data_IF_310034825055
#
_entry.id   IF_310034825055
#
_cell.length_a   1.000
_cell.length_b   1.000
_cell.length_c   1.000
_cell.angle_alpha   90.00
_cell.angle_beta   90.00
_cell.angle_gamma   90.00
#
_symmetry.space_group_name_H-M   'P 1'
#
loop_
_entity.id
_entity.type
_entity.pdbx_description
1 polymer ?
#
# COMPACT_ATOMS: atom_id res chain seq x y z
N UNK A 1 6.73 2.00 -10.16
CA UNK A 1 6.70 1.70 -8.79
C UNK A 1 7.17 2.83 -7.70
N UNK A 2 6.26 3.47 -7.08
CA UNK A 2 7.06 4.01 -6.15
C UNK A 2 7.36 3.61 -4.52
N UNK A 3 8.35 4.23 -4.29
CA UNK A 3 8.95 3.19 -2.96
C UNK A 3 8.21 4.26 -1.61
N UNK A 4 7.52 4.26 -0.75
CA UNK A 4 7.41 4.71 0.29
C UNK A 4 8.36 5.51 1.18
N UNK A 5 9.14 6.45 0.92
CA UNK A 5 10.65 6.56 1.64
C UNK A 5 10.00 6.50 3.12
N UNK A 6 8.98 7.49 3.48
CA UNK A 6 8.55 7.62 4.85
C UNK A 6 8.43 6.48 5.59
N UNK A 7 7.63 5.65 5.00
CA UNK A 7 7.24 4.32 5.63
C UNK A 7 8.97 3.34 5.76
N UNK A 8 9.59 3.86 4.84
CA UNK A 8 11.10 2.55 5.16
C UNK A 8 12.16 3.28 6.66
N UNK A 9 12.01 4.90 6.23
CA UNK A 9 12.53 5.46 7.72
C UNK A 9 11.85 5.15 8.77
N UNK A 10 10.69 5.01 9.14
CA UNK A 10 9.80 4.49 10.05
C UNK A 10 10.15 2.95 10.55
N UNK A 11 10.45 2.18 9.71
CA UNK A 11 11.03 0.82 9.58
C UNK A 11 11.94 0.57 10.49
N UNK A 12 12.74 1.55 10.46
CA UNK A 12 14.36 1.34 11.39
C UNK A 12 13.78 2.45 12.53
N UNK A 13 13.30 3.54 12.79
CA UNK A 13 13.17 3.89 13.49
C UNK A 13 12.06 3.35 14.59
N UNK A 14 11.08 2.21 14.25
CA UNK A 14 10.46 1.33 15.05
C UNK A 14 10.92 0.10 15.91
N UNK A 15 12.52 0.32 15.51
CA UNK A 15 13.52 -0.86 15.80
C UNK A 15 14.28 -0.68 16.39
N UNK A 16 14.85 0.86 16.37
CA UNK A 16 15.58 1.67 17.04
C UNK A 16 15.51 0.91 19.14
N UNK A 17 16.70 0.24 19.63
CA UNK A 17 17.02 -0.37 20.88
C UNK A 17 16.10 -1.48 21.01
N UNK A 18 15.43 -2.21 19.69
CA UNK A 18 14.71 -3.36 19.96
C UNK A 18 15.54 -4.81 19.04
N UNK A 19 16.37 -4.04 18.35
CA UNK A 19 16.82 -5.50 17.59
C UNK A 19 18.57 -5.23 17.55
N UNK A 20 18.93 -6.42 17.57
CA UNK A 20 20.77 -6.72 17.71
C UNK A 20 21.47 -6.53 16.52
N UNK A 21 22.41 -6.37 16.39
CA UNK A 21 23.22 -6.27 15.08
C UNK A 21 23.87 -7.85 15.05
N UNK A 22 24.09 -8.42 13.85
CA UNK A 22 24.35 -9.63 13.51
C UNK A 22 24.28 -10.08 11.89
N UNK A 23 25.61 -10.40 11.30
CA UNK A 23 25.76 -10.28 10.45
C UNK A 23 25.25 -12.18 9.70
N UNK A 24 24.85 -12.92 10.94
CA UNK A 24 24.97 -14.52 10.70
C UNK A 24 23.74 -14.54 10.87
N UNK A 25 22.49 -14.05 11.91
CA UNK A 25 20.94 -13.74 12.04
C UNK A 25 20.98 -12.65 11.26
N UNK A 26 21.00 -12.11 10.07
CA UNK A 26 20.33 -10.39 9.35
C UNK A 26 19.07 -10.61 8.90
N UNK A 27 18.38 -11.10 8.90
CA UNK A 27 16.49 -11.87 8.56
C UNK A 27 15.43 -11.33 9.49
N UNK A 28 16.55 -10.69 10.61
CA UNK A 28 15.12 -10.84 11.66
C UNK A 28 14.69 -11.69 12.34
N UNK A 29 13.60 -11.72 13.13
CA UNK A 29 13.07 -10.52 13.22
C UNK A 29 13.75 -9.79 14.31
N UNK A 30 14.77 -10.25 15.33
CA UNK A 30 15.60 -9.69 16.60
C UNK A 30 16.83 -8.85 16.05
N UNK A 31 17.48 -9.71 14.75
CA UNK A 31 18.74 -9.21 14.54
C UNK A 31 19.07 -8.64 12.77
N UNK A 32 19.49 -7.68 12.74
CA UNK A 32 19.88 -7.54 11.51
C UNK A 32 21.59 -7.31 11.14
N UNK A 33 22.08 -7.11 9.55
CA UNK A 33 22.89 -5.88 9.09
C UNK A 33 22.50 -4.90 9.11
N UNK A 34 23.95 -3.56 8.20
CA UNK A 34 23.73 -2.57 7.92
C UNK A 34 22.69 -2.97 6.38
N UNK A 35 22.99 -3.94 5.70
CA UNK A 35 22.29 -4.01 4.10
C UNK A 35 21.32 -4.43 4.30
N UNK A 36 20.97 -5.64 5.46
CA UNK A 36 19.65 -6.37 5.50
C UNK A 36 18.71 -5.43 6.18
N UNK A 37 18.96 -4.70 7.27
CA UNK A 37 17.97 -3.53 7.41
C UNK A 37 17.51 -2.62 6.62
N UNK A 38 18.92 -1.93 5.68
CA UNK A 38 18.08 -1.05 4.67
C UNK A 38 17.37 -1.94 3.78
N UNK A 39 17.75 -3.23 3.05
CA UNK A 39 16.43 -3.43 2.48
C UNK A 39 15.32 -4.12 2.92
N UNK A 40 15.18 -4.79 4.15
CA UNK A 40 13.70 -4.83 4.46
C UNK A 40 13.42 -3.26 5.09
N UNK A 41 13.60 -1.73 5.02
CA UNK A 41 13.03 -0.83 5.28
C UNK A 41 12.75 -0.54 4.26
N UNK A 42 13.27 -0.85 2.90
CA UNK A 42 12.87 -0.55 1.48
C UNK A 42 12.23 -1.05 1.28
N UNK A 43 11.74 -2.69 1.30
CA UNK A 43 10.58 -3.39 1.05
C UNK A 43 9.63 -2.95 1.55
N UNK A 44 9.39 -3.01 3.18
CA UNK A 44 8.47 -2.11 3.64
C UNK A 44 7.72 -0.96 3.86
N UNK A 45 8.26 -0.26 2.31
CA UNK A 45 7.94 1.14 1.71
C UNK A 45 7.67 0.37 0.25
N UNK A 46 7.32 -0.52 0.14
CA UNK A 46 7.00 -1.23 -1.11
C UNK A 46 8.20 -1.15 -2.41
N UNK A 47 9.30 -1.31 -2.11
CA UNK A 47 10.52 -1.82 -2.58
C UNK A 47 10.15 -3.40 -3.42
N UNK A 48 10.99 -3.51 -4.84
CA UNK A 48 11.01 -4.85 -5.18
C UNK A 48 11.56 -5.96 -4.28
N UNK A 49 11.33 -7.15 -4.38
CA UNK A 49 12.11 -7.99 -3.73
C UNK A 49 13.36 -8.36 -4.28
N UNK A 50 14.55 -8.49 -3.77
CA UNK A 50 15.40 -9.14 -4.74
C UNK A 50 15.50 -11.31 -4.50
N UNK A 51 14.32 -11.42 -3.61
CA UNK A 51 14.24 -12.93 -3.22
C UNK A 51 15.17 -13.15 -1.72
N UNK A 52 16.14 -12.14 -1.56
CA UNK A 52 17.04 -12.72 -0.64
C UNK A 52 17.49 -10.68 -0.02
N UNK A 53 17.87 -11.14 1.12
CA UNK A 53 18.55 -9.78 1.78
C UNK A 53 19.83 -9.20 1.16
N UNK A 54 19.45 -8.27 0.32
CA UNK A 54 20.89 -7.71 -0.03
C UNK A 54 22.19 -7.68 0.30
N UNK A 55 23.23 -8.07 0.16
CA UNK A 55 24.24 -7.55 0.69
C UNK A 55 24.80 -6.09 0.53
N UNK A 56 25.76 -5.84 0.53
CA UNK A 56 26.52 -4.18 0.63
C UNK A 56 26.88 -4.50 -0.74
N UNK A 57 26.97 -5.38 -1.31
CA UNK A 57 27.65 -5.32 -2.54
C UNK A 57 26.72 -5.61 -3.94
N UNK A 58 25.47 -6.25 -3.48
CA UNK A 58 24.52 -6.38 -4.37
C UNK A 58 23.63 -5.35 -4.25
N UNK A 59 23.71 -4.15 -2.74
CA UNK A 59 22.56 -3.25 -2.71
C UNK A 59 22.43 -2.38 -4.13
N UNK A 60 23.96 -2.27 -4.57
CA UNK A 60 23.89 -0.67 -5.70
C UNK A 60 22.93 -1.35 -6.64
N UNK A 61 23.17 -2.37 -7.61
CA UNK A 61 22.29 -3.04 -8.75
C UNK A 61 20.70 -2.72 -8.13
N UNK A 62 20.41 -3.55 -6.88
CA UNK A 62 19.16 -3.25 -6.62
C UNK A 62 18.62 -1.94 -5.86
N UNK A 63 19.64 -1.33 -5.74
CA UNK A 63 18.79 0.12 -5.72
C UNK A 63 18.40 0.90 -6.94
N UNK A 64 19.52 0.81 -7.51
CA UNK A 64 18.86 1.06 -9.49
C UNK A 64 17.86 0.81 -9.63
N UNK A 65 17.11 -0.58 -9.79
CA UNK A 65 16.46 -1.37 -9.95
C UNK A 65 14.68 -0.84 -9.27
N UNK A 66 15.36 -0.45 -8.48
CA UNK A 66 13.98 -0.08 -7.37
C UNK A 66 14.27 1.82 -7.40
N UNK A 67 14.42 2.19 -8.35
CA UNK A 67 14.64 3.56 -8.78
C UNK A 67 15.20 4.61 -8.27
N UNK A 68 16.16 4.40 -7.52
CA UNK A 68 17.37 5.00 -7.30
C UNK A 68 18.49 5.40 -8.56
N UNK A 69 18.92 6.99 -8.42
CA UNK A 69 20.27 7.02 -9.10
C UNK A 69 21.51 7.16 -8.55
N UNK A 70 22.43 6.80 -9.26
CA UNK A 70 23.67 7.25 -8.03
C UNK A 70 23.87 8.92 -8.21
N UNK A 71 24.34 9.45 -7.20
CA UNK A 71 24.46 10.70 -7.14
C UNK A 71 25.65 11.25 -7.00
N UNK A 72 26.55 10.43 -5.87
CA UNK A 72 27.96 10.62 -6.13
C UNK A 72 28.56 9.44 -6.02
N UNK A 73 29.59 9.69 -6.48
CA UNK A 73 31.17 8.18 -6.15
C UNK A 73 31.73 9.15 -6.11
N UNK A 74 32.97 8.47 -4.76
CA UNK A 74 33.95 9.01 -3.66
C UNK A 74 34.12 10.56 -4.08
N UNK A 75 32.93 11.58 -3.82
CA UNK A 75 33.10 12.71 -4.32
C UNK A 75 32.26 13.70 -3.20
N UNK A 76 32.14 14.93 -2.86
CA UNK A 76 31.54 15.69 -1.95
C UNK A 76 29.95 15.54 -2.26
N UNK A 77 29.24 15.46 -1.82
CA UNK A 77 27.97 15.78 -1.70
C UNK A 77 26.83 16.48 -0.87
N UNK A 78 26.39 16.65 -1.45
CA UNK A 78 24.95 17.09 -0.29
C UNK A 78 23.65 16.14 0.15
N UNK A 79 23.79 15.73 1.21
CA UNK A 79 22.61 14.83 1.42
C UNK A 79 21.20 15.42 1.59
N UNK A 80 20.48 14.60 1.21
CA UNK A 80 19.08 14.76 1.32
C UNK A 80 18.23 13.67 2.07
N UNK A 81 17.62 13.74 2.61
CA UNK A 81 16.46 12.69 3.58
C UNK A 81 16.18 11.64 2.25
N UNK A 82 16.25 10.41 2.86
CA UNK A 82 15.66 9.19 1.93
C UNK A 82 16.79 8.98 0.92
N UNK A 83 18.24 9.52 1.44
CA UNK A 83 19.46 9.02 0.10
C UNK A 83 19.75 7.95 0.83
N UNK A 84 20.23 6.90 0.05
CA UNK A 84 20.99 5.70 1.14
C UNK A 84 22.44 6.04 0.45
N UNK A 85 23.16 5.68 1.46
CA UNK A 85 24.89 5.71 1.32
C UNK A 85 25.24 4.10 1.12
N UNK A 86 26.65 4.31 1.02
CA UNK A 86 27.14 2.99 0.49
C UNK A 86 28.56 3.42 0.89
N UNK A 87 29.04 2.62 1.67
CA UNK A 87 30.62 2.41 1.63
C UNK A 87 31.27 1.26 1.73
N UNK A 88 32.30 1.51 1.49
CA UNK A 88 32.95 0.29 0.82
C UNK A 88 33.26 0.64 -1.10
N UNK A 89 34.38 0.03 -1.51
CA UNK A 89 34.63 -0.20 -2.32
C UNK A 89 33.70 -1.06 -3.21
N UNK A 90 32.97 -0.53 -4.55
CA UNK A 90 32.21 -1.76 -4.85
C UNK A 90 33.06 -2.81 -5.72
N UNK A 91 32.80 -3.78 -5.42
CA UNK A 91 33.78 -5.40 -5.47
C UNK A 91 34.48 -5.63 -4.51
N UNK A 92 34.64 -4.80 -3.26
CA UNK A 92 34.92 -5.42 -2.37
C UNK A 92 34.54 -5.14 -1.08
N UNK A 93 32.93 -4.64 -1.04
CA UNK A 93 32.35 -4.42 -0.19
C UNK A 93 31.36 -5.52 0.69
N UNK A 94 32.14 -6.59 0.96
CA UNK A 94 31.33 -7.85 1.29
C UNK A 94 31.77 -8.06 2.48
N UNK A 95 30.76 -8.60 3.40
CA UNK A 95 31.07 -8.92 4.95
C UNK A 95 31.50 -7.50 5.84
N UNK A 96 32.56 -7.55 6.29
CA UNK A 96 32.90 -6.52 7.25
C UNK A 96 33.69 -4.67 6.42
N UNK A 97 33.67 -4.84 5.02
CA UNK A 97 34.09 -4.26 3.83
C UNK A 97 33.57 -3.08 3.80
N UNK A 98 32.18 -3.23 4.27
CA UNK A 98 31.41 -2.32 3.57
C UNK A 98 30.23 -2.23 4.24
N UNK A 99 29.49 -0.97 4.34
CA UNK A 99 28.60 -0.13 4.95
C UNK A 99 27.42 0.42 4.96
N UNK A 100 26.21 0.39 5.30
CA UNK A 100 25.00 1.37 4.21
C UNK A 100 24.09 1.32 5.39
N UNK A 101 22.85 2.70 5.15
CA UNK A 101 22.15 2.95 5.79
C UNK A 101 21.27 4.30 5.05
N UNK A 102 20.71 4.62 5.75
CA UNK A 102 19.60 5.90 5.11
C UNK A 102 19.61 7.24 5.69
N UNK A 103 19.87 7.98 4.86
CA UNK A 103 19.30 9.66 5.56
C UNK A 103 18.18 10.19 5.88
N UNK A 104 18.29 10.31 7.14
CA UNK A 104 16.82 10.44 7.87
C UNK A 104 16.46 12.54 7.55
N UNK A 105 17.65 13.24 7.62
CA UNK A 105 18.21 14.35 7.12
C UNK A 105 19.28 14.88 6.02
N UNK A 106 19.64 15.94 5.89
CA UNK A 106 20.77 15.99 5.45
C UNK A 106 22.55 15.98 6.34
N UNK A 107 21.82 15.47 7.33
CA UNK A 107 23.23 15.03 7.97
C UNK A 107 23.40 13.96 8.92
N UNK A 108 21.92 13.61 9.25
CA UNK A 108 22.02 12.23 10.29
C UNK A 108 21.21 10.86 9.22
N UNK A 109 21.52 9.89 10.15
CA UNK A 109 21.24 8.75 8.97
C UNK A 109 21.11 7.83 10.11
N UNK A 110 19.91 6.92 9.80
CA UNK A 110 19.82 5.86 10.31
C UNK A 110 20.05 4.73 10.09
N UNK A 111 20.67 3.61 11.00
CA UNK A 111 21.74 2.56 10.16
C UNK A 111 21.98 1.27 11.50
N UNK A 112 22.04 0.19 11.40
CA UNK A 112 22.25 -1.16 11.93
C UNK A 112 23.94 -1.25 11.89
N UNK A 113 23.98 -1.14 13.04
CA UNK A 113 25.97 -1.05 13.05
C UNK A 113 26.44 -2.28 14.64
N UNK A 114 27.46 -2.73 14.11
CA UNK A 114 28.05 -3.52 15.16
C UNK A 114 28.64 -2.47 16.57
N UNK A 115 28.65 -1.46 16.16
CA UNK A 115 29.53 -0.27 17.97
C UNK A 115 28.10 -0.42 18.30
N UNK A 116 27.05 -0.63 18.46
CA UNK A 116 25.85 -0.16 18.91
C UNK A 116 25.48 -1.17 19.15
N UNK A 117 25.62 -2.13 18.41
CA UNK A 117 25.06 -3.82 18.34
C UNK A 117 23.33 -3.19 18.41
N UNK A 118 22.96 -2.99 17.24
CA UNK A 118 21.00 -2.75 16.74
C UNK A 118 21.51 -1.32 15.43
N UNK A 119 19.83 -0.72 15.65
CA UNK A 119 19.82 0.16 14.69
C UNK A 119 19.96 1.61 15.53
N UNK A 120 20.29 2.41 15.10
CA UNK A 120 20.33 4.07 15.60
C UNK A 120 20.51 4.97 14.62
N UNK A 121 20.34 6.00 15.19
CA UNK A 121 20.66 7.48 14.49
C UNK A 121 21.94 8.06 14.63
N UNK A 122 22.39 8.70 13.74
CA UNK A 122 23.40 9.16 13.83
C UNK A 122 24.17 10.39 13.21
N UNK A 123 25.13 11.56 13.78
CA UNK A 123 25.40 12.26 12.51
C UNK A 123 26.42 11.49 11.97
N UNK A 124 26.10 12.00 9.87
CA UNK A 124 26.84 10.89 9.34
C UNK A 124 28.68 11.27 9.48
N UNK A 125 29.12 12.81 9.51
CA UNK A 125 30.24 13.07 9.60
C UNK A 125 30.71 12.01 10.89
N UNK A 126 30.51 11.84 12.08
CA UNK A 126 31.30 11.53 13.57
C UNK A 126 31.32 10.15 13.06
N UNK A 127 30.31 9.26 12.18
CA UNK A 127 30.35 7.93 12.01
C UNK A 127 31.33 7.60 10.64
N UNK A 128 31.59 8.25 9.88
CA UNK A 128 31.96 8.31 8.85
C UNK A 128 33.66 7.86 8.46
N UNK A 129 34.01 6.73 8.11
CA UNK A 129 35.15 5.91 8.38
C UNK A 129 36.38 7.00 7.30
N UNK A 130 36.36 7.95 6.87
CA UNK A 130 36.87 7.88 5.19
C UNK A 130 36.86 6.71 4.65
N UNK A 131 36.20 5.92 4.24
CA UNK A 131 36.30 4.97 3.77
C UNK A 131 35.30 5.21 1.92
N UNK A 132 36.03 4.51 0.60
CA UNK A 132 35.24 4.74 -0.82
C UNK A 132 33.69 4.84 -0.29
N UNK A 133 32.77 5.60 -0.92
CA UNK A 133 31.88 5.85 -0.78
C UNK A 133 31.23 5.93 -1.74
N UNK A 134 29.50 5.65 -2.00
CA UNK A 134 28.16 5.92 -2.62
C UNK A 134 27.27 6.51 -2.26
N UNK A 135 26.62 7.45 -3.04
CA UNK A 135 25.18 7.96 -2.95
C UNK A 135 24.06 7.67 -3.98
N UNK A 136 23.21 7.36 -3.24
CA UNK A 136 21.91 6.79 -3.70
C UNK A 136 20.79 7.82 -3.73
N UNK A 137 19.85 8.44 -4.88
CA UNK A 137 19.04 9.16 -4.15
C UNK A 137 17.61 9.01 -5.31
N UNK A 138 16.52 8.62 -4.03
CA UNK A 138 15.18 8.07 -5.11
C UNK A 138 15.03 9.07 -6.55
N UNK A 139 14.71 8.95 -7.43
CA UNK A 139 14.40 9.19 -8.68
C UNK A 139 13.48 10.31 -8.46
N UNK A 140 12.36 10.13 -7.78
CA UNK A 140 11.24 10.77 -7.50
C UNK A 140 10.80 11.36 -5.65
N UNK A 141 11.78 12.02 -5.94
CA UNK A 141 11.63 12.66 -4.07
C UNK A 141 10.95 13.54 -4.07
N UNK A 142 9.51 13.28 -2.93
CA UNK A 142 8.71 14.62 -2.90
C UNK A 142 9.27 15.64 -2.27
N UNK A 143 9.42 16.99 -3.38
CA UNK A 143 10.40 18.15 -3.05
C UNK A 143 9.00 19.50 -2.35
N UNK A 144 9.57 20.22 -0.95
CA UNK A 144 8.47 21.03 -0.29
C UNK A 144 8.58 22.00 -0.92
N UNK A 145 9.54 22.53 -1.47
CA UNK A 145 9.79 24.07 -2.10
C UNK A 145 8.85 24.97 -3.08
N UNK A 146 8.32 23.47 -3.79
CA UNK A 146 7.02 23.83 -4.99
C UNK A 146 5.76 23.64 -4.97
N UNK A 147 5.16 23.20 -3.73
CA UNK A 147 3.60 22.87 -3.21
C UNK A 147 2.94 24.15 -2.73
N UNK A 148 1.92 23.91 -3.25
CA UNK A 148 1.43 24.62 -2.34
C UNK A 148 0.31 24.50 -1.04
N UNK A 149 0.43 25.55 -0.28
CA UNK A 149 0.05 25.16 1.34
C UNK A 149 -1.33 24.47 1.33
N UNK A 150 -1.82 24.48 0.76
CA UNK A 150 -3.14 23.52 0.28
C UNK A 150 -2.86 21.95 0.11
N UNK A 151 -1.92 21.51 -0.76
CA UNK A 151 -1.42 20.77 -0.89
C UNK A 151 -0.77 19.91 -0.06
N UNK A 152 0.56 20.86 0.74
CA UNK A 152 0.86 20.48 1.94
C UNK A 152 0.44 19.90 3.30
N UNK A 153 -0.95 20.63 3.17
CA UNK A 153 -2.03 20.34 4.31
C UNK A 153 -2.85 18.59 3.62
N UNK A 154 -3.10 18.74 2.54
CA UNK A 154 -3.57 17.75 2.01
C UNK A 154 -2.54 16.79 2.18
N UNK A 155 -1.12 16.89 1.95
CA UNK A 155 -0.48 15.39 1.99
C UNK A 155 0.22 15.54 3.81
N UNK A 156 -0.33 16.13 4.20
CA UNK A 156 0.06 16.01 6.13
C UNK A 156 -1.32 15.58 6.28
N UNK A 157 -2.74 15.85 6.06
CA UNK A 157 -3.48 14.86 6.25
C UNK A 157 -3.59 13.50 5.94
N UNK A 158 -2.85 13.59 4.79
CA UNK A 158 -2.86 12.02 4.21
C UNK A 158 -1.46 11.46 4.93
N UNK A 159 -1.16 12.08 6.03
CA UNK A 159 0.51 11.64 7.03
C UNK A 159 1.61 11.30 5.80
N UNK A 160 2.04 12.09 4.80
CA UNK A 160 3.16 12.27 3.97
C UNK A 160 4.10 12.71 4.62
N UNK A 161 3.90 13.57 5.51
CA UNK A 161 5.04 14.23 6.47
C UNK A 161 5.16 13.65 7.78
N UNK A 162 4.96 12.21 7.93
CA UNK A 162 4.99 11.94 9.74
C UNK A 162 3.88 12.83 10.36
N UNK A 163 4.48 12.41 12.00
CA UNK A 163 4.05 13.07 13.39
C UNK A 163 5.06 13.93 14.26
N UNK A 164 4.27 15.00 14.91
CA UNK A 164 5.41 15.60 15.75
C UNK A 164 6.25 16.21 15.44
N UNK A 165 7.96 15.71 15.60
CA UNK A 165 9.13 16.45 15.45
C UNK A 165 9.33 16.21 13.77
N UNK A 166 8.86 14.73 13.15
CA UNK A 166 9.33 14.36 11.61
C UNK A 166 8.02 15.22 10.71
N UNK A 167 6.97 15.61 11.18
CA UNK A 167 6.19 16.68 10.32
C UNK A 167 6.70 18.04 10.28
N UNK A 168 7.56 18.10 11.42
CA UNK A 168 8.24 19.85 11.57
C UNK A 168 9.54 19.57 10.88
N UNK A 169 10.19 18.49 10.79
CA UNK A 169 11.56 18.20 9.86
C UNK A 169 11.17 18.21 8.41
N UNK A 170 9.61 17.19 8.01
CA UNK A 170 9.24 17.29 6.79
C UNK A 170 8.87 18.67 5.99
N UNK A 171 7.80 19.03 6.75
CA UNK A 171 7.21 20.23 6.45
C UNK A 171 8.23 21.64 6.36
N UNK A 172 9.09 21.75 7.28
CA UNK A 172 10.25 22.84 7.43
C UNK A 172 9.43 24.29 7.90
N UNK A 173 10.10 25.44 6.97
CA UNK A 173 9.13 26.43 7.27
C UNK A 173 7.84 26.77 7.19
N UNK A 174 7.46 25.37 6.03
CA UNK A 174 5.84 25.20 6.30
C UNK A 174 4.40 24.87 7.32
N UNK A 175 5.64 23.97 8.08
CA UNK A 175 4.80 23.56 9.17
C UNK A 175 4.16 24.62 10.04
N UNK A 176 4.19 25.55 10.40
CA UNK A 176 3.47 26.51 11.15
C UNK A 176 2.14 26.93 10.41
N UNK A 177 2.48 27.61 9.08
CA UNK A 177 1.27 28.08 8.33
C UNK A 177 0.12 26.49 8.24
N UNK A 178 0.86 25.24 7.80
CA UNK A 178 0.11 24.10 7.68
C UNK A 178 -0.27 23.59 8.84
N UNK A 179 -0.01 23.36 10.11
CA UNK A 179 -0.92 23.02 11.15
C UNK A 179 -2.07 24.06 11.52
N UNK A 180 -1.54 25.48 11.26
CA UNK A 180 -2.64 26.65 11.15
C UNK A 180 -3.55 26.48 10.59
N UNK A 181 -4.01 25.49 9.25
CA UNK A 181 -4.59 25.55 8.57
C UNK A 181 -5.49 24.26 9.22
N UNK A 182 -4.51 23.24 9.49
CA UNK A 182 -5.69 21.78 10.15
C UNK A 182 -6.14 21.99 11.42
N UNK A 183 -5.98 22.88 12.02
CA UNK A 183 -5.76 22.94 13.63
C UNK A 183 -7.19 24.16 13.46
N UNK A 184 -7.67 24.37 12.44
CA UNK A 184 -8.88 25.28 12.02
C UNK A 184 -8.97 26.96 12.42
N UNK A 185 -7.17 27.18 12.78
CA UNK A 185 -6.72 28.71 13.27
C UNK A 185 -6.93 29.32 11.99
N UNK A 186 -6.91 29.10 10.99
CA UNK A 186 -6.64 29.84 9.52
C UNK A 186 -7.73 28.88 8.53
N UNK A 187 -8.32 30.03 7.59
CA UNK A 187 -9.15 29.33 6.74
C UNK A 187 -7.81 29.85 5.00
N UNK A 188 -8.05 28.74 5.08
CA UNK A 188 -6.82 28.55 3.50
C UNK A 188 -7.22 29.37 2.43
N UNK A 189 -6.75 30.49 1.97
CA UNK A 189 -7.02 31.63 0.84
C UNK A 189 -7.62 30.55 -0.17
N UNK A 190 -8.98 30.69 -0.28
CA UNK A 190 -9.89 30.38 -1.57
C UNK A 190 -9.28 31.01 -3.03
N UNK A 191 -8.76 30.25 -3.35
CA UNK A 191 -8.44 30.84 -4.94
C UNK A 191 -9.78 31.71 -5.94
N UNK A 192 -9.34 32.63 -6.62
CA UNK A 192 -10.27 33.47 -6.75
C UNK A 192 -10.77 32.59 -8.45
N UNK A 193 -11.97 33.21 -8.83
CA UNK A 193 -12.37 32.57 -10.02
C UNK A 193 -11.30 32.68 -11.50
N UNK A 194 -10.72 34.13 -11.15
CA UNK A 194 -10.24 34.29 -12.11
C UNK A 194 -8.51 33.60 -11.95
N UNK A 195 -8.25 32.78 -11.20
CA UNK A 195 -6.78 32.40 -10.98
C UNK A 195 -7.09 30.97 -11.14
N UNK A 196 -8.14 30.34 -11.28
CA UNK A 196 -9.13 29.33 -11.50
C UNK A 196 -9.24 29.02 -13.33
N UNK A 197 -9.59 29.91 -13.68
CA UNK A 197 -10.06 29.97 -15.62
C UNK A 197 -8.55 30.05 -15.80
N UNK A 198 -7.27 30.65 -15.11
CA UNK A 198 -6.37 31.14 -16.09
C UNK A 198 -5.53 29.00 -15.76
N UNK A 199 -5.71 28.84 -14.77
CA UNK A 199 -5.39 27.27 -14.73
C UNK A 199 -5.67 26.62 -15.31
N UNK A 200 -7.40 26.29 -15.45
CA UNK A 200 -7.83 25.43 -16.67
C UNK A 200 -7.64 25.76 -18.00
N UNK A 201 -6.90 27.10 -18.14
CA UNK A 201 -6.48 27.51 -20.00
C UNK A 201 -5.16 26.98 -19.95
N UNK A 202 -4.46 26.79 -18.74
CA UNK A 202 -2.89 26.29 -18.76
C UNK A 202 -2.96 24.41 -18.73
N UNK A 203 -4.35 24.05 -19.02
CA UNK A 203 -4.56 22.73 -18.89
C UNK A 203 -4.17 21.77 -17.47
N UNK A 204 -4.15 22.24 -16.12
CA UNK A 204 -4.05 21.97 -15.05
C UNK A 204 -5.27 20.95 -14.33
N UNK A 205 -6.66 21.62 -15.01
CA UNK A 205 -7.83 20.51 -14.36
C UNK A 205 -8.15 19.58 -15.25
N UNK A 206 -7.31 19.18 -16.09
CA UNK A 206 -8.16 18.50 -17.47
C UNK A 206 -9.14 19.18 -18.01
N UNK A 207 -9.95 17.74 -18.63
CA UNK A 207 -11.12 18.04 -19.63
C UNK A 207 -12.56 17.34 -19.29
N UNK A 208 -13.00 18.02 -19.50
CA UNK A 208 -14.48 17.40 -19.36
C UNK A 208 -15.33 16.87 -17.84
N UNK A 209 -15.25 15.92 -17.39
CA UNK A 209 -15.59 15.62 -16.42
C UNK A 209 -14.85 15.81 -15.20
N UNK A 210 -13.17 15.22 -15.27
CA UNK A 210 -12.00 15.62 -14.77
C UNK A 210 -12.25 17.15 -14.45
N UNK A 211 -12.20 18.23 -15.35
CA UNK A 211 -12.60 19.37 -14.97
C UNK A 211 -13.99 20.12 -14.31
N UNK A 212 -15.13 19.09 -14.41
CA UNK A 212 -16.01 19.19 -12.69
C UNK A 212 -15.64 18.81 -11.85
N UNK A 213 -14.88 18.03 -11.49
CA UNK A 213 -14.62 16.94 -10.65
C UNK A 213 -13.13 17.84 -9.57
N UNK A 214 -12.20 18.28 -10.50
CA UNK A 214 -11.46 19.79 -10.01
C UNK A 214 -11.56 20.98 -9.36
N UNK A 215 -12.82 21.21 -9.94
CA UNK A 215 -13.53 22.84 -9.97
C UNK A 215 -14.34 22.70 -9.12
N UNK A 216 -14.98 21.33 -8.89
CA UNK A 216 -16.58 21.29 -7.62
C UNK A 216 -17.95 22.37 -8.18
N UNK A 217 -18.32 23.20 -7.10
CA UNK A 217 -19.00 23.89 -7.00
C UNK A 217 -18.69 25.18 -7.82
N UNK A 218 -17.54 25.72 -8.22
CA UNK A 218 -16.75 26.72 -8.96
C UNK A 218 -17.01 26.88 -9.95
N UNK A 219 -17.18 25.32 -11.10
CA UNK A 219 -17.43 24.94 -11.86
C UNK A 219 -18.05 25.95 -13.03
N UNK A 220 -19.15 25.92 -12.76
CA UNK A 220 -19.78 26.76 -13.77
C UNK A 220 -19.06 28.02 -13.76
N UNK A 221 -18.70 28.90 -13.13
CA UNK A 221 -18.23 30.17 -12.99
C UNK A 221 -17.02 30.45 -13.41
N UNK A 222 -15.80 29.81 -13.51
CA UNK A 222 -14.85 29.54 -14.17
C UNK A 222 -14.82 29.19 -15.22
N UNK A 223 -15.39 27.65 -15.63
CA UNK A 223 -15.66 27.69 -16.97
C UNK A 223 -16.56 29.22 -17.95
N UNK A 224 -17.39 29.68 -16.89
CA UNK A 224 -17.96 31.02 -18.17
C UNK A 224 -16.86 32.17 -18.53
N UNK A 225 -16.00 32.01 -17.17
CA UNK A 225 -14.47 33.38 -16.94
C UNK A 225 -13.76 32.37 -17.87
N UNK A 226 -13.65 31.05 -18.47
CA UNK A 226 -12.65 30.90 -19.75
C UNK A 226 -12.97 31.05 -20.57
N UNK A 227 -14.87 30.86 -21.00
CA UNK A 227 -14.92 31.42 -22.44
C UNK A 227 -14.72 33.03 -22.76
N UNK A 228 -15.01 33.53 -21.35
CA UNK A 228 -14.56 34.88 -21.99
C UNK A 228 -13.35 35.65 -22.00
N UNK A 229 -12.28 35.03 -21.29
CA UNK A 229 -10.80 35.18 -21.78
C UNK A 229 -10.36 34.45 -23.35
N UNK A 230 -11.12 33.49 -23.79
CA UNK A 230 -10.97 32.76 -25.06
C UNK A 230 -11.17 33.70 -26.04
N UNK A 231 -12.48 34.32 -25.70
CA UNK A 231 -13.26 35.25 -26.85
C UNK A 231 -12.38 36.69 -26.85
N UNK A 232 -11.92 37.36 -25.61
CA UNK A 232 -11.02 38.25 -25.76
C UNK A 232 -9.65 38.44 -26.86
N UNK A 233 -9.25 36.87 -26.52
CA UNK A 233 -8.47 36.48 -27.52
C UNK A 233 -8.25 36.31 -29.10
N UNK A 234 -9.49 36.17 -29.17
CA UNK A 234 -10.48 36.08 -30.76
C UNK A 234 -10.48 37.18 -31.52
N UNK A 235 -9.92 38.22 -31.37
CA UNK A 235 -10.56 39.73 -31.35
C UNK A 235 -9.36 40.41 -32.27
N UNK A 236 -8.15 39.47 -32.68
CA UNK A 236 -6.89 39.87 -33.47
C UNK A 236 -6.93 38.96 -34.95
N UNK A 237 -6.84 39.69 -35.75
CA UNK A 237 -6.34 39.01 -36.93
C UNK A 237 -5.37 38.55 -37.69
N UNK A 238 -5.46 37.59 -38.28
CA UNK A 238 -4.93 37.17 -39.35
C UNK A 238 -3.20 36.24 -39.22
N UNK A 239 -2.86 35.23 -39.73
CA UNK A 239 -3.21 34.37 -41.31
C UNK A 239 -2.84 32.84 -40.96
N UNK A 240 -3.71 32.01 -41.85
CA UNK A 240 -3.72 31.26 -42.81
C UNK A 240 -2.41 29.77 -43.04
N UNK A 241 -2.76 29.34 -42.98
CA UNK A 241 -3.37 28.46 -44.69
C UNK A 241 -3.53 26.70 -44.01
N UNK A 242 -4.40 26.16 -44.92
CA UNK A 242 -5.62 25.39 -44.94
C UNK A 242 -4.77 23.86 -45.13
N UNK A 243 -5.69 22.76 -44.22
CA UNK A 243 -6.09 21.54 -44.91
C UNK A 243 -5.27 20.52 -46.12
N UNK A 244 -5.07 18.91 -45.20
CA UNK A 244 -5.22 17.85 -46.15
C UNK A 244 -4.88 16.81 -44.77
N UNK A 245 -6.02 16.11 -45.20
CA UNK A 245 -5.69 14.59 -44.73
C UNK A 245 -5.77 13.80 -46.22
N UNK A 246 -5.63 12.48 -46.83
CA UNK A 246 -5.32 11.19 -45.85
C UNK A 246 -4.16 10.52 -45.96
N UNK A 247 -3.52 9.06 -44.93
CA UNK A 247 -3.56 7.80 -45.69
C UNK A 247 -2.35 7.52 -44.94
N UNK A 248 -2.14 6.18 -44.41
CA UNK A 248 -1.59 4.87 -44.15
C UNK A 248 -0.02 4.86 -44.35
N UNK A 249 0.46 4.47 -43.71
CA UNK A 249 1.89 3.12 -43.92
C UNK A 249 2.41 2.85 -42.46
N UNK A 250 2.00 1.61 -42.60
CA UNK A 250 2.41 0.48 -41.82
C UNK A 250 4.11 0.47 -42.12
N UNK A 251 4.98 0.07 -40.36
CA UNK A 251 6.18 -0.91 -40.02
C UNK A 251 6.03 -1.14 -39.29
N UNK A 252 6.12 -2.81 -39.30
CA UNK A 252 5.83 -3.46 -38.13
C UNK A 252 7.27 -4.39 -37.62
N UNK A 253 7.77 -3.90 -36.37
CA UNK A 253 8.57 -5.10 -35.75
C UNK A 253 8.69 -5.42 -34.69
N UNK A 254 7.70 -6.12 -34.29
CA UNK A 254 7.51 -7.52 -33.35
C UNK A 254 8.35 -7.49 -31.67
N UNK A 255 7.13 -7.94 -31.23
CA UNK A 255 7.11 -7.77 -29.61
C UNK A 255 8.44 -8.78 -29.31
N UNK A 256 8.40 -8.71 -27.63
CA UNK A 256 8.14 -9.84 -27.00
C UNK A 256 7.39 -9.75 -25.26
N UNK A 257 6.73 -10.28 -24.49
CA UNK A 257 5.73 -10.18 -24.33
C UNK A 257 5.22 -9.55 -22.97
N UNK A 258 3.44 -8.63 -23.08
CA UNK A 258 3.32 -7.59 -22.09
C UNK A 258 3.07 -8.33 -20.78
N UNK A 259 3.49 -7.16 -20.34
CA UNK A 259 2.50 -6.89 -18.69
C UNK A 259 1.75 -6.15 -18.83
N UNK A 260 0.94 -6.62 -18.95
CA UNK A 260 -1.02 -6.31 -19.00
C UNK A 260 -0.68 -5.40 -17.43
N UNK A 261 -0.41 -4.55 -17.76
CA UNK A 261 -0.52 -3.25 -16.60
C UNK A 261 -2.08 -3.44 -16.58
N UNK A 262 -2.62 -3.92 -15.73
CA UNK A 262 -4.09 -3.86 -15.33
C UNK A 262 -4.35 -2.61 -14.83
N UNK A 263 -4.92 -1.75 -15.77
CA UNK A 263 -5.19 -0.82 -15.36
C UNK A 263 -6.96 -0.82 -14.71
N UNK A 264 -7.15 0.55 -13.72
CA UNK A 264 -8.64 -0.06 -12.84
C UNK A 264 -9.57 0.76 -13.59
N UNK A 265 -10.42 -0.18 -13.85
CA UNK A 265 -11.88 -0.23 -14.57
C UNK A 265 -12.41 0.62 -13.90
N UNK A 266 -13.67 1.17 -14.26
CA UNK A 266 -14.98 1.65 -13.08
C UNK A 266 -15.17 0.47 -12.53
N UNK A 267 -15.46 1.06 -11.38
CA UNK A 267 -16.24 -0.34 -10.26
C UNK A 267 -15.48 -1.66 -10.07
N UNK A 268 -14.43 -1.20 -10.61
CA UNK A 268 -13.29 -1.97 -9.53
C UNK A 268 -12.61 -1.39 -8.60
N UNK A 269 -12.34 -2.46 -7.46
CA UNK A 269 -12.05 -2.06 -6.09
C UNK A 269 -10.09 -2.28 -6.62
N UNK A 270 -9.77 -1.23 -5.71
CA UNK A 270 -8.30 -1.22 -5.65
C UNK A 270 -7.39 -1.26 -4.31
N UNK A 271 -6.76 -2.11 -3.59
CA UNK A 271 -5.78 -2.14 -2.47
C UNK A 271 -4.21 -2.50 -2.74
N UNK A 272 -3.70 -1.96 -1.99
CA UNK A 272 -1.55 -2.16 -2.10
C UNK A 272 -1.90 -3.15 -3.29
N UNK A 273 -1.62 -2.53 -4.56
CA UNK A 273 -1.32 -3.41 -5.53
C UNK A 273 -2.18 -4.34 -6.39
N UNK A 274 -3.37 -4.94 -5.55
CA UNK A 274 -4.18 -5.80 -5.94
C UNK A 274 -5.42 -4.94 -6.66
N UNK A 275 -5.89 -5.46 -7.72
CA UNK A 275 -7.26 -5.46 -7.76
C UNK A 275 -8.17 -6.34 -8.17
N UNK A 276 -9.22 -6.48 -7.46
CA UNK A 276 -10.77 -6.86 -7.34
C UNK A 276 -11.21 -6.35 -8.90
N UNK A 277 -11.22 -7.35 -9.97
CA UNK A 277 -12.46 -7.04 -10.92
C UNK A 277 -13.77 -6.58 -10.69
N UNK A 278 -14.53 -5.62 -11.19
CA UNK A 278 -15.84 -5.93 -11.00
C UNK A 278 -16.34 -6.76 -11.28
N UNK A 279 -16.34 -7.66 -12.34
CA UNK A 279 -16.77 -8.68 -12.37
C UNK A 279 -16.76 -10.11 -11.55
N UNK A 280 -15.55 -9.54 -10.77
CA UNK A 280 -15.38 -11.01 -9.63
C UNK A 280 -16.45 -10.64 -8.49
N UNK A 281 -16.19 -9.54 -8.48
CA UNK A 281 -16.44 -8.27 -7.19
C UNK A 281 -18.62 -8.59 -7.66
N UNK A 282 -18.61 -8.57 -8.40
CA UNK A 282 -20.36 -8.76 -8.36
C UNK A 282 -21.19 -9.80 -8.37
N UNK A 283 -19.84 -11.16 -8.80
CA UNK A 283 -20.01 -12.70 -8.00
C UNK A 283 -20.15 -12.57 -6.70
N UNK A 284 -19.35 -11.84 -5.94
CA UNK A 284 -18.99 -11.95 -4.28
C UNK A 284 -20.30 -11.49 -3.56
N UNK A 285 -21.17 -9.81 -4.63
CA UNK A 285 -22.00 -9.60 -4.11
C UNK A 285 -22.95 -10.56 -3.94
N UNK A 286 -22.98 -11.30 -5.39
CA UNK A 286 -24.40 -11.77 -5.32
C UNK A 286 -24.56 -13.46 -4.35
N UNK A 287 -23.43 -14.24 -4.33
CA UNK A 287 -23.09 -14.96 -3.41
C UNK A 287 -23.49 -14.68 -1.72
N UNK A 288 -22.87 -13.19 -1.32
CA UNK A 288 -23.37 -12.37 -0.25
C UNK A 288 -24.82 -12.69 -0.09
N UNK A 289 -25.54 -11.34 -1.10
CA UNK A 289 -27.12 -11.81 -0.86
C UNK A 289 -27.29 -13.08 -1.08
N UNK A 290 -27.51 -14.08 -1.53
CA UNK A 290 -27.91 -15.67 -1.27
C UNK A 290 -27.56 -16.12 -0.07
N UNK A 291 -26.09 -16.17 0.65
CA UNK A 291 -26.19 -16.43 2.03
C UNK A 291 -26.26 -15.71 3.26
N UNK A 292 -26.66 -14.56 2.70
CA UNK A 292 -26.94 -13.49 3.83
C UNK A 292 -25.73 -13.16 4.54
N UNK A 293 -24.47 -12.79 4.20
CA UNK A 293 -23.25 -12.69 4.18
C UNK A 293 -22.91 -10.93 4.26
N UNK A 294 -22.49 -10.45 4.90
CA UNK A 294 -21.74 -8.64 4.81
C UNK A 294 -20.82 -8.63 3.67
N UNK A 295 -20.85 -7.96 2.56
CA UNK A 295 -19.87 -7.90 1.16
C UNK A 295 -18.82 -6.96 1.84
N UNK A 296 -18.74 -6.23 2.59
CA UNK A 296 -17.45 -5.56 3.85
C UNK A 296 -16.83 -6.51 3.76
N UNK A 297 -17.44 -8.07 4.79
CA UNK A 297 -16.67 -8.73 5.48
C UNK A 297 -16.01 -9.87 4.48
N UNK A 298 -16.41 -10.11 3.14
CA UNK A 298 -16.07 -11.23 2.12
C UNK A 298 -15.26 -10.50 1.27
N UNK A 299 -14.96 -9.23 1.01
CA UNK A 299 -14.42 -8.19 0.17
C UNK A 299 -12.70 -7.76 1.02
N UNK A 300 -12.86 -7.89 2.62
CA UNK A 300 -11.69 -8.05 3.23
C UNK A 300 -11.05 -9.10 3.33
N UNK A 301 -11.93 -10.10 4.01
CA UNK A 301 -11.05 -11.09 4.33
C UNK A 301 -10.22 -11.78 2.76
N UNK A 302 -11.08 -11.90 1.88
CA UNK A 302 -10.28 -12.10 0.56
C UNK A 302 -9.10 -11.73 -0.03
N UNK A 303 -9.37 -9.88 0.55
CA UNK A 303 -7.45 -9.26 0.21
C UNK A 303 -6.74 -9.88 1.44
N UNK A 304 -7.68 -10.05 2.54
CA UNK A 304 -6.61 -9.99 3.89
C UNK A 304 -5.98 -10.90 3.73
N UNK A 305 -6.59 -12.28 3.18
CA UNK A 305 -5.60 -13.72 3.03
C UNK A 305 -5.18 -14.26 1.46
N UNK A 306 -6.24 -13.65 0.52
CA UNK A 306 -5.75 -13.71 -0.68
C UNK A 306 -5.22 -12.47 -1.88
N UNK A 307 -4.89 -11.39 -0.76
CA UNK A 307 -5.03 -10.69 -1.75
C UNK A 307 -5.64 -10.66 -2.86
N UNK A 308 -6.89 -10.69 -3.30
CA UNK A 308 -7.59 -10.82 -4.12
C UNK A 308 -7.14 -11.66 -4.99
N UNK A 309 -6.45 -12.51 -4.86
CA UNK A 309 -5.70 -13.03 -6.06
C UNK A 309 -4.39 -13.33 -6.69
N UNK A 310 -3.67 -11.94 -5.82
CA UNK A 310 -2.60 -11.80 -5.93
C UNK A 310 -1.59 -12.18 -5.48
N UNK A 311 -1.52 -13.34 -4.22
CA UNK A 311 -0.82 -14.04 -3.78
C UNK A 311 -0.23 -15.20 -4.55
N UNK A 312 0.71 -16.02 -4.26
CA UNK A 312 1.70 -17.07 -4.85
C UNK A 312 0.64 -18.04 -4.87
N UNK A 313 -0.41 -18.39 -3.87
CA UNK A 313 -1.51 -19.38 -3.42
C UNK A 313 -2.67 -19.39 -4.37
N UNK A 314 -3.00 -17.55 -4.42
CA UNK A 314 -4.23 -16.92 -5.51
C UNK A 314 -3.76 -17.25 -6.51
N UNK A 315 -2.68 -16.92 -7.11
CA UNK A 315 -1.86 -16.95 -8.93
C UNK A 315 -2.13 -19.01 -9.10
N UNK A 316 -1.96 -19.32 -8.33
CA UNK A 316 -1.42 -20.87 -8.54
C UNK A 316 -2.84 -22.07 -8.60
N UNK A 317 -3.40 -21.49 -7.20
CA UNK A 317 -4.40 -22.46 -7.44
C UNK A 317 -5.76 -21.99 -6.94
N UNK A 318 -6.08 -20.86 -7.57
CA UNK A 318 -7.43 -20.09 -7.27
C UNK A 318 -7.70 -20.17 -6.35
N UNK A 319 -6.77 -20.21 -5.52
CA UNK A 319 -7.53 -20.00 -3.44
C UNK A 319 -7.21 -19.02 -2.77
N UNK A 320 -8.41 -18.38 -2.47
CA UNK A 320 -8.17 -17.02 -2.17
C UNK A 320 -8.14 -16.73 -0.50
N UNK A 321 -8.43 -17.75 -0.22
CA UNK A 321 -9.05 -17.80 1.73
C UNK A 321 -7.89 -18.99 2.13
N UNK A 322 -7.27 -19.45 1.28
CA UNK A 322 -6.08 -20.59 2.13
C UNK A 322 -7.21 -21.73 2.26
N UNK A 323 -7.43 -22.45 1.46
CA UNK A 323 -8.86 -23.56 1.90
C UNK A 323 -7.42 -24.84 1.67
N UNK A 324 -7.09 -25.61 2.91
CA UNK A 324 -6.78 -26.76 2.90
C UNK A 324 -6.68 -28.15 2.35
N UNK A 325 -6.40 -28.84 1.91
CA UNK A 325 -6.18 -30.46 1.46
C UNK A 325 -6.72 -30.81 2.54
N UNK A 326 -7.91 -31.69 2.76
CA UNK A 326 -7.89 -32.76 3.77
C UNK A 326 -7.96 -33.59 3.53
N UNK A 327 -7.74 -34.00 2.35
CA UNK A 327 -7.54 -35.49 2.08
C UNK A 327 -5.82 -36.13 1.30
N UNK A 328 -6.02 -37.25 1.71
CA UNK A 328 -4.41 -37.21 0.52
C UNK A 328 -4.00 -38.15 -0.72
N UNK A 329 -5.81 -38.23 -1.19
CA UNK A 329 -6.31 -38.52 -2.60
C UNK A 329 -5.60 -37.01 -3.42
N UNK A 330 -5.25 -37.09 -5.01
CA UNK A 330 -4.97 -35.96 -5.71
C UNK A 330 -6.51 -35.03 -6.18
N UNK A 331 -7.12 -35.98 -5.74
CA UNK A 331 -8.28 -34.84 -6.47
C UNK A 331 -9.78 -35.07 -5.27
N UNK A 332 -10.74 -34.63 -4.82
CA UNK A 332 -11.83 -34.59 -3.84
C UNK A 332 -12.92 -34.33 -4.35
N UNK A 333 -14.24 -34.63 -4.06
CA UNK A 333 -15.62 -33.86 -4.32
C UNK A 333 -15.43 -33.35 -3.02
N UNK A 334 -15.93 -31.70 -3.21
CA UNK A 334 -16.22 -30.93 -2.04
C UNK A 334 -17.62 -30.86 -1.50
N UNK A 335 -18.16 -31.15 -0.35
CA UNK A 335 -19.54 -30.81 -0.09
C UNK A 335 -20.43 -29.88 -0.65
N UNK A 336 -19.88 -29.17 -0.98
CA UNK A 336 -20.28 -28.17 -2.01
C UNK A 336 -20.75 -28.19 -3.78
N UNK A 337 -19.96 -29.68 -4.06
CA UNK A 337 -19.64 -30.15 -5.19
C UNK A 337 -19.26 -29.95 -5.91
N UNK A 338 -18.02 -28.90 -5.26
CA UNK A 338 -16.88 -27.95 -6.28
C UNK A 338 -15.65 -29.40 -6.48
N UNK A 339 -15.36 -29.84 -7.66
CA UNK A 339 -13.97 -30.63 -7.37
C UNK A 339 -13.04 -30.25 -7.39
N UNK A 340 -11.79 -30.39 -6.57
CA UNK A 340 -10.54 -29.91 -6.20
C UNK A 340 -9.49 -31.23 -6.26
N UNK A 341 -8.18 -30.66 -7.04
CA UNK A 341 -7.11 -31.17 -6.95
C UNK A 341 -6.08 -30.96 -5.88
N UNK A 342 -5.28 -31.09 -5.77
CA UNK A 342 -3.96 -31.42 -4.71
C UNK A 342 -2.84 -30.15 -5.07
N UNK A 343 -3.09 -28.69 -4.77
CA UNK A 343 -2.24 -27.44 -4.95
C UNK A 343 -0.94 -27.33 -4.26
N UNK A 344 -0.32 -26.39 -3.99
CA UNK A 344 0.82 -25.85 -3.48
C UNK A 344 1.21 -26.55 -2.60
N UNK A 345 2.10 -27.20 -1.63
CA UNK A 345 2.19 -27.44 -0.55
C UNK A 345 2.50 -26.28 0.48
N UNK A 346 1.91 -27.06 1.37
CA UNK A 346 1.85 -25.42 2.60
C UNK A 346 3.41 -25.70 3.22
N UNK A 347 3.82 -24.39 4.27
CA UNK A 347 4.82 -24.33 4.83
C UNK A 347 5.03 -25.30 5.72
N UNK A 348 5.92 -25.56 5.54
CA UNK A 348 6.80 -27.36 6.23
C UNK A 348 6.35 -27.30 7.20
N UNK A 349 5.93 -26.09 8.32
CA UNK A 349 5.70 -26.24 9.43
C UNK A 349 4.47 -26.48 10.20
N UNK A 350 2.86 -26.43 8.75
CA UNK A 350 1.78 -26.71 8.67
C UNK A 350 1.52 -28.30 8.20
N UNK A 351 2.62 -28.65 7.29
CA UNK A 351 2.20 -29.61 6.72
C UNK A 351 1.36 -29.82 5.56
N UNK A 352 1.54 -30.94 4.83
CA UNK A 352 0.17 -31.11 3.93
C UNK A 352 0.15 -30.08 2.37
N UNK A 353 -1.12 -29.98 1.60
CA UNK A 353 -1.31 -28.75 0.48
C UNK A 353 -2.36 -27.87 0.42
N UNK A 354 -2.45 -26.93 -0.45
CA UNK A 354 -3.81 -26.15 -0.37
C UNK A 354 -4.98 -26.74 -1.27
N UNK A 355 -5.33 -26.65 -1.73
CA UNK A 355 -6.55 -27.16 -2.67
C UNK A 355 -6.52 -25.99 -3.72
N UNK A 356 -6.38 -26.56 -4.67
CA UNK A 356 -6.13 -26.55 -5.79
C UNK A 356 -7.71 -26.23 -6.70
N UNK A 357 -8.07 -25.35 -6.95
CA UNK A 357 -9.59 -24.57 -7.84
C UNK A 357 -9.66 -24.58 -9.51
N UNK A 358 -9.93 -25.40 -10.31
CA UNK A 358 -10.09 -25.15 -11.31
C UNK A 358 -10.27 -23.54 -12.00
N UNK A 359 -11.27 -22.97 -11.15
CA UNK A 359 -11.52 -21.68 -11.33
C UNK A 359 -11.79 -20.34 -9.92
N UNK A 360 -11.64 -19.40 -10.08
CA UNK A 360 -12.01 -18.38 -8.61
C UNK A 360 -13.42 -18.39 -8.71
N UNK A 361 -14.06 -18.81 -9.71
CA UNK A 361 -15.67 -18.93 -9.15
C UNK A 361 -16.17 -20.56 -8.56
N UNK A 362 -15.45 -21.24 -8.99
CA UNK A 362 -15.29 -22.84 -7.99
C UNK A 362 -14.80 -22.88 -6.27
N UNK A 363 -13.82 -21.70 -6.32
CA UNK A 363 -13.41 -21.51 -4.92
C UNK A 363 -14.07 -20.43 -4.31
N UNK A 364 -14.97 -19.58 -4.90
CA UNK A 364 -16.01 -18.83 -4.35
C UNK A 364 -17.15 -19.54 -3.90
N UNK A 365 -17.65 -20.70 -4.93
CA UNK A 365 -18.56 -21.38 -4.42
C UNK A 365 -18.44 -22.34 -3.54
N UNK A 366 -16.74 -23.18 -3.36
CA UNK A 366 -16.55 -23.81 -2.13
C UNK A 366 -16.50 -22.66 -0.52
N UNK A 367 -16.10 -21.53 -1.19
CA UNK A 367 -16.01 -20.93 0.13
C UNK A 367 -17.26 -20.42 0.86
N UNK A 368 -17.90 -19.43 -0.02
CA UNK A 368 -18.88 -19.41 0.67
C UNK A 368 -20.09 -20.28 1.39
N UNK A 369 -19.75 -21.63 0.58
CA UNK A 369 -20.29 -22.78 1.03
C UNK A 369 -20.29 -23.15 2.83
N UNK A 370 -19.02 -22.81 3.05
CA UNK A 370 -18.51 -23.08 3.95
C UNK A 370 -18.91 -21.98 5.39
N UNK A 371 -19.50 -20.93 4.93
CA UNK A 371 -19.42 -18.96 5.62
C UNK A 371 -21.56 -19.20 5.56
N UNK A 372 -22.06 -20.47 5.07
CA UNK A 372 -23.64 -20.38 4.26
C UNK A 372 -23.98 -20.81 5.68
N UNK A 373 -26.18 -20.70 5.95
CA UNK A 373 -26.37 -20.74 7.07
C UNK A 373 -26.46 -22.48 7.33
N UNK A 374 -25.90 -22.32 8.80
CA UNK A 374 -25.67 -24.10 9.09
C UNK A 374 -24.01 -24.32 8.51
N UNK A 375 -23.52 -24.32 8.02
CA UNK A 375 -22.36 -24.18 7.63
C UNK A 375 -21.64 -24.38 9.09
N UNK A 376 -19.69 -24.66 8.20
CA UNK A 376 -18.85 -24.52 9.43
C UNK A 376 -18.46 -23.46 10.54
N UNK A 377 -18.53 -22.19 9.62
CA UNK A 377 -18.68 -20.92 9.91
C UNK A 377 -19.96 -19.77 10.62
N UNK A 378 -20.23 -19.53 11.11
CA UNK A 378 -21.51 -18.59 11.61
C UNK A 378 -21.28 -17.27 11.59
N UNK A 379 -20.72 -16.65 10.07
CA UNK A 379 -20.85 -15.77 9.54
C UNK A 379 -22.31 -15.41 8.84
N UNK A 380 -22.81 -16.38 8.20
CA UNK A 380 -24.22 -15.69 7.70
C UNK A 380 -25.36 -15.17 9.01
N UNK A 381 -25.92 -14.20 8.54
CA UNK A 381 -26.94 -13.65 9.14
C UNK A 381 -26.31 -12.53 10.46
N UNK A 382 -24.65 -12.36 10.33
CA UNK A 382 -24.16 -11.13 11.15
C UNK A 382 -24.44 -9.87 10.50
N UNK A 383 -24.47 -8.91 12.02
CA UNK A 383 -24.92 -8.13 11.70
C UNK A 383 -24.11 -6.58 11.65
N UNK A 384 -23.24 -6.76 12.25
CA UNK A 384 -21.54 -5.84 11.90
C UNK A 384 -20.80 -6.70 11.53
N UNK A 385 -19.53 -6.59 11.31
CA UNK A 385 -18.12 -6.56 10.23
C UNK A 385 -17.52 -7.47 11.40
N UNK A 386 -17.49 -6.94 12.41
CA UNK A 386 -16.60 -7.88 13.76
C UNK A 386 -17.56 -8.93 14.07
N UNK A 387 -19.04 -8.93 14.41
CA UNK A 387 -19.79 -10.30 14.35
C UNK A 387 -19.58 -11.61 13.52
N UNK A 388 -19.06 -10.65 12.13
CA UNK A 388 -19.30 -11.31 11.03
C UNK A 388 -17.58 -12.62 10.72
N UNK A 389 -16.49 -11.16 11.60
CA UNK A 389 -14.92 -11.95 11.68
C UNK A 389 -15.45 -12.84 13.07
N UNK A 390 -15.90 -12.29 14.20
CA UNK A 390 -16.11 -13.52 15.24
C UNK A 390 -16.84 -14.80 14.91
N UNK A 391 -17.88 -15.19 13.79
CA UNK A 391 -18.16 -16.15 13.31
C UNK A 391 -17.09 -17.25 12.60
N UNK A 392 -16.12 -16.49 12.44
CA UNK A 392 -15.34 -17.65 11.68
C UNK A 392 -14.52 -18.32 12.49
N UNK A 393 -14.33 -17.99 14.18
CA UNK A 393 -13.95 -18.58 15.23
C UNK A 393 -15.00 -19.56 16.07
N UNK A 394 -14.37 -20.31 16.87
CA UNK A 394 -14.51 -21.26 18.01
C UNK A 394 -15.51 -20.15 18.99
N UNK A 395 -15.24 -18.96 19.11
CA UNK A 395 -15.31 -18.01 19.70
C UNK A 395 -16.87 -17.42 19.45
N UNK A 396 -17.02 -17.55 18.57
CA UNK A 396 -18.25 -16.85 17.79
C UNK A 396 -18.88 -18.11 16.88
N UNK A 397 -18.90 -19.25 17.61
CA UNK A 397 -19.26 -21.36 18.01
C UNK A 397 -19.01 -21.27 16.25
N UNK A 398 -17.94 -21.34 15.16
CA UNK A 398 -17.50 -22.11 14.57
C UNK A 398 -17.05 -23.12 14.64
N UNK A 399 -17.17 -24.40 14.20
CA UNK A 399 -16.70 -25.62 14.15
C UNK A 399 -15.10 -25.34 14.26
N UNK A 400 -14.27 -24.60 13.56
CA UNK A 400 -12.96 -24.19 13.72
C UNK A 400 -12.74 -22.90 13.76
N UNK A 401 -11.19 -22.58 14.07
CA UNK A 401 -10.66 -21.70 14.46
C UNK A 401 -10.07 -21.25 12.74
N UNK A 402 -10.78 -20.00 12.05
CA UNK A 402 -9.89 -19.98 10.67
C UNK A 402 -8.69 -19.51 10.55
N UNK A 403 -8.06 -19.17 11.47
CA UNK A 403 -6.56 -18.66 11.52
C UNK A 403 -5.77 -19.28 12.60
N UNK A 404 -4.68 -19.57 12.83
CA UNK A 404 -3.58 -19.75 13.85
C UNK A 404 -3.26 -18.72 14.94
N UNK A 405 -3.24 -17.82 14.39
CA UNK A 405 -3.24 -15.90 15.40
C UNK A 405 -4.40 -16.17 16.44
N UNK A 406 -5.21 -16.53 16.38
CA UNK A 406 -6.58 -17.11 17.20
C UNK A 406 -7.82 -15.31 16.54
N UNK A 407 -8.57 -15.75 17.69
CA UNK A 407 -9.73 -14.63 17.08
C UNK A 407 -9.71 -13.33 17.08
N UNK A 408 -8.76 -12.70 18.52
CA UNK A 408 -8.71 -11.26 18.50
C UNK A 408 -7.46 -10.67 18.00
N UNK A 409 -6.62 -11.48 17.73
CA UNK A 409 -4.92 -10.59 16.78
C UNK A 409 -6.22 -10.38 15.16
N UNK A 410 -6.82 -11.86 14.98
CA UNK A 410 -7.22 -11.76 13.56
C UNK A 410 -8.41 -10.55 13.60
N UNK A 411 -8.95 -10.51 14.02
CA UNK A 411 -10.44 -8.96 14.64
C UNK A 411 -9.20 -7.77 14.52
N UNK A 412 -8.40 -7.31 15.03
CA UNK A 412 -7.89 -6.40 14.85
C UNK A 412 -6.95 -5.73 12.89
N UNK A 413 -6.50 -7.13 12.83
CA UNK A 413 -5.91 -7.30 11.68
C UNK A 413 -7.09 -7.19 10.39
N UNK A 414 -8.10 -7.68 10.61
CA UNK A 414 -9.27 -7.81 9.68
C UNK A 414 -9.87 -6.23 9.62
N UNK A 415 -9.81 -5.82 11.19
CA UNK A 415 -10.78 -4.04 11.28
C UNK A 415 -9.88 -3.01 10.65
N UNK A 416 -8.41 -3.33 10.70
CA UNK A 416 -7.73 -2.49 10.11
C UNK A 416 -7.29 -2.65 8.44
N UNK A 417 -7.60 -3.68 7.62
CA UNK A 417 -7.63 -4.00 6.53
C UNK A 417 -8.63 -3.38 6.07
N UNK A 418 -9.95 -3.60 6.73
CA UNK A 418 -11.36 -3.14 6.09
C UNK A 418 -10.71 -1.56 5.99
N UNK A 419 -10.65 -0.61 6.85
CA UNK A 419 -10.15 0.45 7.30
C UNK A 419 -9.29 1.18 5.87
N UNK A 420 -8.19 0.57 5.98
CA UNK A 420 -7.36 0.68 4.64
C UNK A 420 -7.69 0.68 2.98
N UNK A 421 -8.65 -0.39 2.73
CA UNK A 421 -9.33 -0.76 1.58
C UNK A 421 -10.56 0.32 1.53
N UNK A 422 -11.01 0.38 2.43
CA UNK A 422 -12.51 1.97 2.40
C UNK A 422 -11.62 3.40 2.06
N UNK A 423 -10.17 3.42 2.46
CA UNK A 423 -9.79 4.59 2.11
C UNK A 423 -9.31 4.86 0.75
N UNK A 424 -9.17 3.58 0.42
CA UNK A 424 -8.83 3.89 -1.30
C UNK A 424 -9.90 4.03 -2.17
N UNK A 425 -11.36 3.31 -1.66
CA UNK A 425 -12.31 2.91 -2.46
C UNK A 425 -13.76 3.68 -2.24
N UNK A 426 -13.39 3.86 -0.96
CA UNK A 426 -14.84 4.65 -0.45
C UNK A 426 -15.53 3.67 0.61
N UNK A 427 -16.34 3.75 1.18
CA UNK A 427 -16.36 3.30 2.81
C UNK A 427 -17.27 2.23 2.06
N UNK A 428 -17.23 0.59 2.63
CA UNK A 428 -17.60 -0.63 1.70
C UNK A 428 -19.08 -0.93 2.23
N UNK A 429 -19.83 -0.38 3.39
CA UNK A 429 -20.37 -0.50 4.12
C UNK A 429 -22.41 -0.18 2.70
N UNK A 430 -21.93 0.99 2.22
CA UNK A 430 -22.51 0.94 0.57
C UNK A 430 -22.68 -0.54 0.10
N UNK A 431 -22.09 -1.34 0.19
CA UNK A 431 -22.54 -2.83 -0.31
C UNK A 431 -23.11 -3.55 0.37
N UNK A 432 -23.10 -3.66 1.47
CA UNK A 432 -23.84 -3.84 2.78
C UNK A 432 -25.12 -4.23 2.88
N UNK A 433 -25.39 -2.54 2.68
CA UNK A 433 -26.75 -2.09 2.77
C UNK A 433 -27.94 -2.33 1.53
N UNK A 434 -27.22 -2.78 0.53
CA UNK A 434 -27.28 -2.57 -0.70
C UNK A 434 -28.10 -4.64 -1.04
N UNK A 435 -27.34 -5.39 -0.26
CA UNK A 435 -27.06 -7.11 -0.06
C UNK A 435 -28.16 -7.46 1.20
N UNK A 436 -28.22 -6.90 2.38
CA UNK A 436 -28.49 -7.31 3.10
C UNK A 436 -29.43 -6.91 3.86
N UNK A 437 -30.58 -7.14 4.33
CA UNK A 437 -31.84 -5.70 4.44
C UNK A 437 -31.81 -5.81 6.28
N UNK A 438 -31.16 -6.41 7.20
CA UNK A 438 -31.21 -6.03 8.56
C UNK A 438 -29.43 -6.03 9.00
N UNK A 439 -28.84 -4.54 8.35
CA UNK A 439 -27.57 -4.58 8.93
C UNK A 439 -27.53 -3.35 10.20
N UNK A 440 -27.47 -3.96 11.20
CA UNK A 440 -27.31 -3.48 12.71
C UNK A 440 -26.30 -1.85 11.95
N UNK A 441 -26.48 -0.84 13.51
CA UNK A 441 -25.27 0.28 13.06
C UNK A 441 -24.11 -0.10 13.05
N UNK A 442 -23.14 0.88 11.96
CA UNK A 442 -21.95 0.25 11.76
C UNK A 442 -20.77 0.59 12.72
N UNK A 443 -19.68 -0.31 12.68
CA UNK A 443 -18.73 -0.53 13.55
C UNK A 443 -17.94 0.24 13.90
N UNK A 444 -18.40 0.70 15.00
CA UNK A 444 -17.19 2.19 15.43
C UNK A 444 -15.95 1.44 15.11
N UNK A 445 -15.12 1.51 14.66
CA UNK A 445 -13.85 1.42 14.44
C UNK A 445 -13.02 2.03 14.31
N UNK A 446 -12.40 3.02 15.17
CA UNK A 446 -11.06 3.80 15.33
C UNK A 446 -10.20 3.02 15.73
N UNK A 447 -8.98 3.53 14.47
CA UNK A 447 -7.93 3.21 14.61
C UNK A 447 -6.50 4.40 15.13
N UNK A 448 -6.45 4.30 16.04
CA UNK A 448 -5.30 5.14 16.84
C UNK A 448 -4.15 4.98 15.84
N UNK A 449 -3.59 6.84 15.52
CA UNK A 449 -2.58 7.09 14.38
C UNK A 449 -1.26 5.98 14.32
N UNK A 450 -1.25 5.29 15.68
CA UNK A 450 0.08 4.57 15.97
C UNK A 450 -0.36 2.90 15.22
N UNK A 451 -1.46 2.40 15.42
CA UNK A 451 -1.60 0.99 15.30
C UNK A 451 -1.26 0.38 16.50
N UNK A 452 -1.22 0.71 17.62
CA UNK A 452 -1.10 0.12 19.08
C UNK A 452 -2.24 0.19 19.72
N UNK A 453 -3.34 0.53 19.28
CA UNK A 453 -4.61 0.67 20.00
C UNK A 453 -5.49 1.11 18.54
N UNK A 454 -6.53 -0.83 18.80
CA UNK A 454 -7.95 -0.20 17.66
C UNK A 454 -8.98 -0.52 18.82
N UNK A 455 -9.77 0.29 18.51
CA UNK A 455 -10.72 0.35 19.36
C UNK A 455 -12.23 0.17 18.33
N UNK A 456 -12.74 -0.86 18.72
CA UNK A 456 -13.98 -1.55 17.54
C UNK A 456 -14.97 -1.65 18.97
N UNK A 457 -15.84 -0.68 18.59
CA UNK A 457 -17.40 -1.06 19.61
C UNK A 457 -17.20 -0.09 21.11
N UNK A 458 -15.81 0.60 20.85
CA UNK A 458 -15.58 0.57 22.40
C UNK A 458 -14.91 0.05 23.24
N UNK A 459 -14.43 -1.07 22.47
CA UNK A 459 -13.37 -2.04 23.12
C UNK A 459 -12.17 -1.38 22.73
N UNK A 460 -11.22 -1.40 23.35
CA UNK A 460 -10.17 -0.91 23.30
C UNK A 460 -9.04 -2.24 23.24
N UNK A 461 -8.49 -2.61 21.83
CA UNK A 461 -7.72 -3.86 21.93
C UNK A 461 -6.14 -3.09 21.73
N UNK A 462 -5.33 -3.68 22.58
CA UNK A 462 -3.83 -3.54 22.32
C UNK A 462 -2.85 -3.77 21.63
N UNK A 463 -2.31 -3.36 20.60
CA UNK A 463 -1.43 -4.54 19.55
C UNK A 463 0.04 -4.80 20.08
N UNK A 464 0.04 -6.20 20.90
CA UNK A 464 1.15 -6.45 21.88
C UNK A 464 1.67 -7.46 20.37
N UNK A 465 3.37 -7.72 20.24
CA UNK A 465 4.09 -8.17 19.67
C UNK A 465 4.12 -9.60 20.57
N UNK A 466 3.63 -10.68 20.86
CA UNK A 466 3.95 -12.10 21.21
C UNK A 466 5.13 -12.44 20.63
N UNK A 467 5.83 -13.36 21.00
CA UNK A 467 7.06 -13.85 19.93
C UNK A 467 6.40 -15.29 19.84
N UNK A 468 5.84 -16.08 18.92
CA UNK A 468 5.40 -17.14 18.76
C UNK A 468 7.57 -18.19 18.92
#
# INVERSE_FOLDING_TARGET
MTINLETSIRWMSDRIGKVSYSMDYRNGPNSYDCSSAVYYALMAGGAISAGWAVDTEHMHDWLIRNGYVLVAENKPFNAQRHDVFIWGKHGYSSGEGGHTGIFVDNVNIIHCNFKRNGITIDDYNNVSRGMYYYLYRPANQPSTSNKSLDQLVKETLAGIHGNGDARKASLGNQYEPVMAVINGKATAPKKTIDQLAQEVIQGKHGNGEARKQSLGADYPAVQRRVTELLKKQSSEPSKGVEVNQPTETKTSQTEPPGQATVTKEEGDLSFNGAILKKSVLDVILAKCKEQNILPSYAITVLHFEGLWGTSAVGKADNNWGGMTMTSNDLQITRPSGVIVTRGLARPSNEGGYYMHYASVDDFLTDWFYLLRSGGSYKVSGAKTFSEAVKGMFKTGDAVYDYAATGYDNYLVGMSSRLKAIESENGSLAKYDQQTVTDVAKTDKIEVAIEGIEVTINGTRYRLTKEPI
#
